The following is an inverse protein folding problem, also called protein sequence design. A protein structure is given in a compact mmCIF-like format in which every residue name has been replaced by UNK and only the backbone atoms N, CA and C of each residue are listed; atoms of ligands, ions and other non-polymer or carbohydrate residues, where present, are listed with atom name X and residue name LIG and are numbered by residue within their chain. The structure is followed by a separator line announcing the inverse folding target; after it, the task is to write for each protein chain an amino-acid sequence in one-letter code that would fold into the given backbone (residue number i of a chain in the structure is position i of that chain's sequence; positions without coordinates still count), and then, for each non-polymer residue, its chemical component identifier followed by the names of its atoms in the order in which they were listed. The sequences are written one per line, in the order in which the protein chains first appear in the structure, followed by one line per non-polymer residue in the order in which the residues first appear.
data_IF_247262252638
#
_entry.id   IF_247262252638
#
_cell.length_a   1.000
_cell.length_b   1.000
_cell.length_c   1.000
_cell.angle_alpha   90.00
_cell.angle_beta   90.00
_cell.angle_gamma   90.00
#
_symmetry.space_group_name_H-M   'P 1'
#
loop_
_entity.id
_entity.type
_entity.pdbx_description
1 polymer ?
2 water ?
#
# COMPACT_ATOMS: atom_id res chain seq x y z
N UNK A 10 -47.71 12.22 -13.70
CA UNK A 10 -46.77 12.89 -14.64
C UNK A 10 -45.60 11.99 -15.02
N UNK A 11 -45.19 12.06 -16.29
CA UNK A 11 -44.29 11.03 -16.80
C UNK A 11 -43.24 11.43 -17.87
N UNK A 12 -41.95 11.51 -17.50
CA UNK A 12 -40.85 11.72 -18.49
C UNK A 12 -39.80 10.65 -18.44
N UNK A 13 -39.30 10.31 -19.62
CA UNK A 13 -38.39 9.21 -19.82
C UNK A 13 -37.13 9.85 -20.41
N UNK A 14 -35.94 9.41 -20.02
CA UNK A 14 -34.69 10.01 -20.53
C UNK A 14 -33.67 8.96 -20.92
N UNK A 15 -32.89 9.19 -21.97
CA UNK A 15 -31.91 8.18 -22.36
C UNK A 15 -30.69 8.45 -21.49
N UNK A 16 -30.21 7.47 -20.74
CA UNK A 16 -29.09 7.75 -19.86
C UNK A 16 -28.08 6.63 -19.85
N UNK A 17 -26.91 6.86 -19.27
CA UNK A 17 -25.95 5.79 -19.13
C UNK A 17 -25.64 5.53 -17.70
N UNK A 18 -25.68 4.28 -17.28
CA UNK A 18 -25.15 3.96 -15.97
C UNK A 18 -23.62 3.91 -16.11
N UNK A 19 -22.92 4.62 -15.24
CA UNK A 19 -21.47 4.60 -15.19
C UNK A 19 -21.03 3.56 -14.16
N UNK A 20 -20.24 2.56 -14.55
CA UNK A 20 -19.83 1.48 -13.65
C UNK A 20 -18.37 1.22 -13.80
N UNK A 21 -17.66 1.24 -12.68
CA UNK A 21 -16.26 0.96 -12.70
C UNK A 21 -16.00 -0.54 -12.72
N UNK A 22 -14.89 -0.97 -13.32
CA UNK A 22 -14.49 -2.38 -13.30
C UNK A 22 -14.04 -2.76 -11.90
N UNK A 23 -14.43 -3.93 -11.42
CA UNK A 23 -14.11 -4.23 -10.02
C UNK A 23 -12.88 -5.09 -9.82
N UNK A 24 -12.26 -5.57 -10.91
CA UNK A 24 -11.21 -6.53 -10.73
C UNK A 24 -9.96 -5.90 -10.15
N UNK A 25 -9.30 -6.67 -9.30
CA UNK A 25 -8.10 -6.16 -8.74
C UNK A 25 -6.91 -6.90 -9.24
N UNK A 26 -6.02 -6.18 -9.88
CA UNK A 26 -4.82 -6.76 -10.39
C UNK A 26 -3.72 -6.74 -9.36
N UNK A 27 -2.68 -7.54 -9.58
CA UNK A 27 -1.60 -7.68 -8.60
C UNK A 27 -0.32 -7.78 -9.36
N UNK A 28 0.57 -6.80 -9.16
CA UNK A 28 1.83 -6.68 -9.89
C UNK A 28 2.96 -6.86 -8.97
N UNK A 29 3.77 -7.87 -9.25
CA UNK A 29 4.82 -8.28 -8.32
C UNK A 29 5.83 -7.16 -8.12
N UNK A 30 6.31 -6.97 -6.89
CA UNK A 30 7.39 -6.03 -6.62
C UNK A 30 8.21 -6.66 -5.58
N UNK A 31 9.34 -6.02 -5.33
CA UNK A 31 10.11 -6.32 -4.16
C UNK A 31 10.05 -5.11 -3.20
N UNK A 32 9.70 -5.40 -1.96
CA UNK A 32 9.59 -4.39 -0.92
C UNK A 32 10.73 -4.68 0.03
N UNK A 33 11.61 -3.67 0.14
CA UNK A 33 12.83 -3.80 0.92
C UNK A 33 12.88 -2.69 1.93
N UNK A 34 13.26 -3.09 3.14
CA UNK A 34 13.38 -2.19 4.23
C UNK A 34 14.86 -2.08 4.54
N UNK A 35 15.38 -0.87 4.36
CA UNK A 35 16.81 -0.61 4.38
C UNK A 35 17.09 0.59 5.28
N UNK A 36 17.44 0.28 6.52
CA UNK A 36 17.48 1.27 7.59
C UNK A 36 16.14 1.99 7.71
N UNK A 37 16.12 3.28 7.41
CA UNK A 37 14.91 4.05 7.51
C UNK A 37 14.30 4.25 6.17
N UNK A 38 14.80 3.56 5.14
CA UNK A 38 14.16 3.65 3.81
C UNK A 38 13.39 2.37 3.38
N UNK A 39 12.28 2.55 2.68
CA UNK A 39 11.51 1.46 2.13
C UNK A 39 11.62 1.62 0.64
N UNK A 40 11.99 0.53 -0.01
CA UNK A 40 12.06 0.59 -1.45
C UNK A 40 11.10 -0.42 -2.05
N UNK A 41 10.41 0.07 -3.08
CA UNK A 41 9.50 -0.70 -3.90
C UNK A 41 10.16 -0.73 -5.27
N UNK A 42 10.65 -1.90 -5.57
CA UNK A 42 11.55 -2.13 -6.65
C UNK A 42 10.87 -3.24 -7.44
N UNK A 43 10.86 -3.13 -8.76
CA UNK A 43 10.33 -4.29 -9.48
C UNK A 43 11.37 -5.44 -9.50
N UNK A 44 10.94 -6.71 -9.61
CA UNK A 44 11.98 -7.75 -9.77
C UNK A 44 12.45 -7.85 -11.24
N UNK A 45 13.48 -8.65 -11.51
CA UNK A 45 13.75 -9.11 -12.88
C UNK A 45 13.78 -10.63 -12.85
N UNK A 53 11.17 -1.82 -16.33
CA UNK A 53 10.72 -0.50 -16.78
C UNK A 53 10.14 0.36 -15.65
N UNK A 54 9.47 -0.26 -14.68
CA UNK A 54 8.92 0.48 -13.54
C UNK A 54 10.11 1.12 -12.79
N UNK A 55 9.98 2.35 -12.28
CA UNK A 55 11.11 2.98 -11.59
C UNK A 55 10.98 2.65 -10.10
N UNK A 56 12.10 2.59 -9.39
CA UNK A 56 12.07 2.27 -7.97
C UNK A 56 11.43 3.40 -7.18
N UNK A 57 10.56 3.05 -6.22
CA UNK A 57 9.96 4.01 -5.28
C UNK A 57 10.70 3.96 -3.94
N UNK A 58 11.11 5.14 -3.48
CA UNK A 58 12.00 5.28 -2.34
C UNK A 58 11.22 6.04 -1.31
N UNK A 59 10.83 5.38 -0.23
CA UNK A 59 10.14 6.11 0.83
C UNK A 59 11.01 6.18 2.04
N UNK A 60 11.03 7.34 2.70
CA UNK A 60 11.61 7.46 4.03
C UNK A 60 10.53 7.27 5.06
N UNK A 61 10.87 6.62 6.17
CA UNK A 61 9.91 6.27 7.22
C UNK A 61 9.10 7.49 7.63
N UNK A 62 9.70 8.68 7.58
CA UNK A 62 9.00 9.93 7.91
C UNK A 62 7.84 10.21 6.98
N UNK A 63 7.79 9.53 5.84
CA UNK A 63 6.74 9.79 4.85
C UNK A 63 5.48 8.92 5.08
N UNK A 64 5.63 7.86 5.88
CA UNK A 64 4.58 6.87 6.08
C UNK A 64 3.61 7.40 7.09
N UNK A 65 2.34 7.59 6.70
CA UNK A 65 1.30 8.04 7.67
C UNK A 65 0.58 6.85 8.30
N UNK A 66 0.52 5.73 7.59
CA UNK A 66 -0.23 4.57 8.06
C UNK A 66 0.40 3.33 7.48
N UNK A 67 0.47 2.30 8.29
CA UNK A 67 0.78 0.95 7.84
C UNK A 67 -0.01 -0.05 8.74
N UNK A 68 -0.86 -0.86 8.12
CA UNK A 68 -1.86 -1.65 8.81
C UNK A 68 -2.07 -2.97 8.07
N UNK A 69 -2.05 -4.07 8.82
CA UNK A 69 -2.39 -5.41 8.29
C UNK A 69 -3.90 -5.51 8.19
N UNK A 70 -4.39 -6.03 7.07
CA UNK A 70 -5.82 -6.16 6.84
C UNK A 70 -6.52 -6.99 7.91
N UNK A 71 -7.70 -6.49 8.34
CA UNK A 71 -8.57 -7.26 9.23
C UNK A 71 -9.37 -8.35 8.43
N UNK A 72 -9.53 -8.17 7.12
CA UNK A 72 -10.18 -9.17 6.28
C UNK A 72 -9.24 -10.27 5.74
N UNK A 73 -8.15 -9.94 5.06
CA UNK A 73 -7.32 -10.97 4.39
C UNK A 73 -5.93 -10.96 5.00
N UNK A 74 -5.54 -12.04 5.69
CA UNK A 74 -4.29 -12.06 6.42
C UNK A 74 -3.06 -11.64 5.62
N UNK A 75 -3.02 -11.95 4.32
CA UNK A 75 -1.86 -11.64 3.45
C UNK A 75 -1.82 -10.19 2.95
N UNK A 76 -2.88 -9.42 3.18
CA UNK A 76 -2.97 -8.06 2.72
C UNK A 76 -2.55 -7.03 3.76
N UNK A 77 -1.95 -5.91 3.31
CA UNK A 77 -1.60 -4.75 4.14
C UNK A 77 -1.50 -3.54 3.24
N UNK A 78 -1.44 -2.34 3.82
CA UNK A 78 -1.34 -1.11 3.04
C UNK A 78 -0.42 -0.14 3.73
N UNK A 79 0.19 0.77 2.96
CA UNK A 79 1.10 1.79 3.45
C UNK A 79 0.65 3.07 2.80
N UNK A 80 0.24 4.01 3.63
CA UNK A 80 -0.20 5.30 3.15
C UNK A 80 0.93 6.26 3.37
N UNK A 81 1.18 7.12 2.39
CA UNK A 81 2.42 7.86 2.31
C UNK A 81 2.15 9.27 1.84
N UNK A 82 2.77 10.24 2.50
CA UNK A 82 2.73 11.62 2.07
C UNK A 82 4.06 11.87 1.37
N UNK A 83 4.02 12.57 0.22
CA UNK A 83 5.22 12.78 -0.57
C UNK A 83 5.66 14.26 -0.74
N UNK A 87 -1.25 17.51 -0.31
CA UNK A 87 -2.71 17.41 -0.39
C UNK A 87 -3.10 16.08 -1.01
N UNK A 88 -2.11 15.34 -1.50
CA UNK A 88 -2.35 14.03 -2.06
C UNK A 88 -1.54 12.97 -1.30
N UNK A 89 -2.24 12.09 -0.61
CA UNK A 89 -1.62 10.93 0.01
C UNK A 89 -1.62 9.80 -1.02
N UNK A 90 -0.49 9.15 -1.26
CA UNK A 90 -0.50 7.92 -2.04
C UNK A 90 -0.89 6.72 -1.14
N UNK A 91 -1.79 5.87 -1.65
CA UNK A 91 -2.21 4.69 -0.92
C UNK A 91 -1.71 3.44 -1.62
N UNK A 92 -0.73 2.78 -1.02
CA UNK A 92 -0.16 1.59 -1.58
C UNK A 92 -0.74 0.34 -0.92
N UNK A 93 -1.56 -0.42 -1.64
CA UNK A 93 -2.03 -1.67 -1.07
C UNK A 93 -1.15 -2.82 -1.55
N UNK A 94 -0.82 -3.76 -0.68
CA UNK A 94 0.07 -4.85 -1.05
C UNK A 94 -0.47 -6.18 -0.57
N UNK A 95 0.10 -7.26 -1.12
CA UNK A 95 -0.13 -8.62 -0.68
C UNK A 95 1.22 -9.23 -0.47
N UNK A 96 1.41 -9.78 0.73
CA UNK A 96 2.65 -10.44 1.12
C UNK A 96 2.61 -11.86 0.64
N UNK A 97 3.74 -12.55 0.72
CA UNK A 97 3.77 -13.92 0.21
C UNK A 97 2.89 -14.81 1.08
N UNK A 98 2.64 -14.38 2.32
CA UNK A 98 1.91 -15.21 3.28
C UNK A 98 1.44 -14.37 4.44
N UNK A 99 0.50 -14.87 5.22
CA UNK A 99 0.00 -14.11 6.35
C UNK A 99 1.10 -13.83 7.36
N UNK A 100 2.00 -14.80 7.57
CA UNK A 100 3.11 -14.61 8.51
C UNK A 100 4.09 -13.55 7.97
N UNK A 101 4.39 -13.58 6.68
CA UNK A 101 5.22 -12.52 6.15
C UNK A 101 4.53 -11.18 6.27
N UNK A 102 3.21 -11.13 6.03
CA UNK A 102 2.48 -9.89 6.16
C UNK A 102 2.69 -9.27 7.54
N UNK A 103 2.57 -10.11 8.57
CA UNK A 103 2.69 -9.64 9.95
C UNK A 103 4.09 -9.12 10.20
N UNK A 104 5.09 -9.79 9.62
CA UNK A 104 6.49 -9.37 9.79
C UNK A 104 6.77 -8.03 9.14
N UNK A 105 6.24 -7.82 7.93
CA UNK A 105 6.45 -6.56 7.23
C UNK A 105 5.77 -5.45 7.99
N UNK A 106 4.53 -5.68 8.42
CA UNK A 106 3.78 -4.63 9.06
C UNK A 106 4.42 -4.29 10.41
N UNK A 107 4.77 -5.32 11.18
CA UNK A 107 5.46 -5.14 12.47
C UNK A 107 6.73 -4.33 12.28
N UNK A 108 7.59 -4.78 11.36
CA UNK A 108 8.84 -4.07 11.06
C UNK A 108 8.62 -2.61 10.76
N UNK A 109 7.66 -2.30 9.90
CA UNK A 109 7.42 -0.93 9.53
C UNK A 109 6.79 -0.14 10.65
N UNK A 110 5.91 -0.77 11.43
CA UNK A 110 5.35 -0.08 12.57
C UNK A 110 6.44 0.26 13.63
N UNK A 111 7.38 -0.68 13.85
CA UNK A 111 8.55 -0.46 14.71
C UNK A 111 9.50 0.61 14.21
N UNK A 112 9.78 0.66 12.91
CA UNK A 112 10.59 1.71 12.38
C UNK A 112 9.91 3.03 12.55
N UNK A 113 8.60 3.06 12.44
CA UNK A 113 7.89 4.31 12.53
C UNK A 113 7.87 4.79 13.99
N UNK A 114 7.56 3.88 14.93
CA UNK A 114 7.65 4.19 16.36
C UNK A 114 9.03 4.76 16.66
N UNK A 115 10.08 4.01 16.29
CA UNK A 115 11.45 4.42 16.59
C UNK A 115 11.75 5.87 16.05
N UNK A 116 11.40 6.10 14.80
CA UNK A 116 11.65 7.39 14.20
C UNK A 116 10.87 8.49 14.86
N UNK A 117 9.63 8.19 15.23
CA UNK A 117 8.71 9.23 15.68
C UNK A 117 9.03 9.63 17.12
N UNK A 118 9.68 8.71 17.85
CA UNK A 118 10.23 8.95 19.19
C UNK A 118 11.05 10.27 19.25
N UNK A 119 11.74 10.61 18.16
CA UNK A 119 12.57 11.84 18.10
C UNK A 119 11.81 13.11 17.80
#
# INVERSE_FOLDING_TARGET
DNFQDLFTGAYHKYKVWRRQQMSFINKHERTLAIDGDYIYIVPPEGRIHWHDNVKTKSLHISQVVLVKKSKRVPEHFKIFVRREGQDDIKRYYFEAVSGQECTEIVTRLQNLLSAYRMNHK
#
